data_IF_823771154858
#
_entry.id   IF_823771154858
#
_cell.length_a   1.000
_cell.length_b   1.000
_cell.length_c   1.000
_cell.angle_alpha   90.00
_cell.angle_beta   90.00
_cell.angle_gamma   90.00
#
_symmetry.space_group_name_H-M   'P 1'
#
loop_
_entity.id
_entity.type
_entity.pdbx_description
1 polymer ?
#
# COMPACT_ATOMS: atom_id res chain seq x y z
N UNK A 1 -12.23 -3.54 19.52
CA UNK A 1 -12.13 -2.63 18.63
C UNK A 1 -12.25 -2.97 17.17
N UNK A 2 -13.07 -2.01 16.76
CA UNK A 2 -13.57 -2.50 15.33
C UNK A 2 -12.68 -1.96 14.15
N UNK A 3 -12.56 -2.86 13.49
CA UNK A 3 -11.60 -2.80 12.22
C UNK A 3 -12.14 -2.38 10.95
N UNK A 4 -11.69 -1.13 10.37
CA UNK A 4 -12.54 -1.33 9.02
C UNK A 4 -11.48 -0.95 7.98
N UNK A 5 -11.68 -1.65 6.95
CA UNK A 5 -10.83 -1.64 5.67
C UNK A 5 -11.12 -0.73 4.43
N UNK A 6 -11.18 -0.04 4.08
CA UNK A 6 -11.49 1.16 2.95
C UNK A 6 -10.33 1.31 1.79
N UNK A 7 -10.93 1.67 0.31
CA UNK A 7 -9.09 2.49 0.07
C UNK A 7 -9.30 4.20 0.36
N UNK A 8 -8.23 4.29 -0.14
CA UNK A 8 -7.94 5.78 0.45
C UNK A 8 -8.66 6.61 -0.89
N UNK A 9 -8.22 8.28 -0.31
CA UNK A 9 -8.54 9.37 -1.11
C UNK A 9 -6.98 10.30 -0.62
N UNK A 10 -7.04 11.37 -1.25
CA UNK A 10 -6.09 12.83 -0.68
C UNK A 10 -6.51 13.30 0.58
N UNK A 11 -7.77 13.03 1.12
CA UNK A 11 -7.77 13.53 2.56
C UNK A 11 -7.09 12.44 3.51
N UNK A 12 -6.66 11.29 3.32
CA UNK A 12 -6.13 10.62 3.75
C UNK A 12 -4.72 10.68 3.85
N UNK A 13 -3.86 11.60 3.54
CA UNK A 13 -2.45 11.81 3.18
C UNK A 13 -1.72 12.27 4.52
N UNK A 14 -2.71 13.10 5.64
CA UNK A 14 -1.63 13.10 6.95
C UNK A 14 -1.42 11.69 7.68
N UNK A 15 -2.75 11.09 7.47
CA UNK A 15 -2.63 9.46 8.22
C UNK A 15 -1.75 8.65 7.76
N UNK A 16 -1.45 8.81 6.19
CA UNK A 16 -0.90 7.27 5.41
C UNK A 16 0.62 8.04 6.13
N UNK A 17 1.11 9.34 5.57
CA UNK A 17 2.50 9.33 5.76
C UNK A 17 2.80 9.51 7.10
N UNK A 18 1.91 9.43 8.43
CA UNK A 18 2.32 9.35 10.19
C UNK A 18 2.81 7.95 9.92
N UNK A 19 1.91 7.01 9.35
CA UNK A 19 2.01 5.66 9.14
C UNK A 19 2.97 5.57 8.67
N UNK A 20 3.78 5.60 7.35
CA UNK A 20 4.75 5.40 6.55
C UNK A 20 6.45 5.61 7.63
N UNK A 21 6.25 7.23 7.96
CA UNK A 21 7.08 7.54 8.89
C UNK A 21 7.48 6.63 10.44
N UNK A 22 6.46 6.08 10.80
CA UNK A 22 6.64 4.98 12.50
C UNK A 22 6.74 3.70 11.49
N UNK A 23 6.69 3.25 10.27
CA UNK A 23 7.35 2.02 9.83
C UNK A 23 8.71 2.25 9.30
N UNK A 24 8.97 2.93 8.68
CA UNK A 24 10.64 3.06 8.08
C UNK A 24 11.15 3.88 8.37
N UNK A 25 12.74 3.97 8.36
CA UNK A 25 13.64 4.54 8.91
C UNK A 25 13.69 6.19 7.62
N UNK A 26 13.92 7.25 8.51
CA UNK A 26 13.84 8.66 7.12
C UNK A 26 14.71 8.43 5.82
N UNK A 27 15.60 7.57 5.63
CA UNK A 27 16.17 7.21 4.76
C UNK A 27 15.54 6.75 3.38
N UNK A 28 14.72 5.16 4.08
CA UNK A 28 14.14 4.57 3.57
C UNK A 28 12.27 4.95 3.38
N UNK A 29 11.32 5.80 4.24
CA UNK A 29 9.93 6.14 3.94
C UNK A 29 10.15 7.22 2.75
N UNK A 30 8.92 6.51 2.38
CA UNK A 30 8.26 7.40 0.88
C UNK A 30 8.31 8.82 1.58
N UNK A 31 8.25 10.44 1.08
CA UNK A 31 8.29 11.37 1.68
C UNK A 31 6.89 11.55 1.37
N UNK A 32 5.65 12.73 2.24
CA UNK A 32 4.74 13.18 2.07
C UNK A 32 5.08 13.46 0.21
N UNK A 33 5.16 14.46 0.12
CA UNK A 33 5.27 14.78 -1.23
C UNK A 33 4.88 13.37 -2.68
N UNK A 34 5.66 12.48 -2.52
CA UNK A 34 5.61 11.39 -2.63
C UNK A 34 4.55 10.30 -2.79
N UNK A 35 3.82 10.20 -1.22
CA UNK A 35 2.75 9.90 -0.72
C UNK A 35 1.64 10.53 -1.47
N UNK A 36 1.76 12.10 -1.40
CA UNK A 36 0.39 13.04 -2.14
C UNK A 36 0.43 12.50 -3.41
N UNK A 37 1.86 12.02 -4.36
CA UNK A 37 1.72 11.96 -5.90
C UNK A 37 1.06 10.28 -6.13
N UNK A 38 1.51 9.60 -5.59
CA UNK A 38 0.87 8.48 -5.38
C UNK A 38 -0.76 8.16 -5.16
N UNK A 39 -0.98 9.06 -4.27
CA UNK A 39 -2.32 9.01 -3.43
C UNK A 39 -3.49 9.69 -4.63
N UNK A 40 -2.77 10.93 -5.16
CA UNK A 40 -3.06 11.27 -6.65
C UNK A 40 -3.54 10.49 -7.86
N UNK A 41 -2.43 9.39 -7.68
CA UNK A 41 -2.63 9.14 -9.27
C UNK A 41 -2.80 7.24 -8.83
N UNK A 42 -3.07 6.75 -7.52
CA UNK A 42 -3.78 5.57 -7.27
C UNK A 42 -4.35 5.51 -6.22
N UNK A 43 -4.95 6.62 -5.23
CA UNK A 43 -5.57 6.30 -3.98
C UNK A 43 -6.36 4.74 -4.00
N UNK A 44 -7.39 4.74 -4.80
CA UNK A 44 -7.91 3.29 -5.18
C UNK A 44 -7.36 2.45 -4.93
N UNK A 45 -5.55 2.57 -5.19
CA UNK A 45 -4.91 1.08 -4.93
C UNK A 45 -4.30 1.00 -3.82
N UNK A 46 -4.26 1.63 -2.55
CA UNK A 46 -4.05 1.56 -1.21
C UNK A 46 -5.18 1.38 -0.57
N UNK A 47 -4.90 0.03 0.33
CA UNK A 47 -6.08 -0.29 1.22
C UNK A 47 -5.35 -0.02 2.85
N UNK A 48 -6.74 0.58 3.38
CA UNK A 48 -6.40 1.43 4.57
C UNK A 48 -6.81 0.16 5.77
N UNK A 49 -6.44 -0.33 6.45
CA UNK A 49 -7.38 -0.42 8.08
C UNK A 49 -7.02 0.61 9.07
N UNK A 50 -8.64 0.69 9.62
CA UNK A 50 -8.39 1.52 10.64
C UNK A 50 -9.29 1.22 11.58
N UNK A 51 -8.28 1.29 13.35
CA UNK A 51 -8.95 1.00 14.61
C UNK A 51 -9.19 1.87 15.30
N UNK A 52 -10.52 1.25 15.88
CA UNK A 52 -11.29 2.81 16.21
C UNK A 52 -11.08 4.42 16.11
N UNK A 53 -11.17 4.07 14.86
CA UNK A 53 -10.98 5.63 14.06
C UNK A 53 -9.53 5.83 13.76
N UNK A 54 -8.07 5.40 14.09
CA UNK A 54 -6.92 5.61 13.97
C UNK A 54 -6.41 4.08 12.76
N UNK A 55 -5.54 5.26 11.66
CA UNK A 55 -5.05 4.45 10.95
C UNK A 55 -4.04 3.68 11.41
N UNK A 56 -4.13 2.07 11.02
CA UNK A 56 -3.12 1.17 11.91
C UNK A 56 -1.85 0.39 10.98
N UNK A 57 -2.81 0.65 9.58
CA UNK A 57 -2.00 -0.38 8.97
C UNK A 57 -2.02 -0.10 7.29
N UNK A 58 -1.46 -0.10 6.74
CA UNK A 58 -2.05 0.08 4.86
C UNK A 58 -1.16 -1.35 4.25
N UNK A 59 -1.68 -1.26 2.73
CA UNK A 59 -0.83 -1.56 1.65
C UNK A 59 -1.24 -0.84 0.55
N UNK A 60 -0.23 -0.65 -0.54
CA UNK A 60 -0.20 0.32 -1.50
C UNK A 60 0.51 0.14 -2.91
N UNK A 61 -0.06 0.14 -3.80
CA UNK A 61 0.54 0.12 -5.00
C UNK A 61 0.12 0.38 -5.90
N UNK A 62 0.91 0.57 -7.64
CA UNK A 62 0.51 0.94 -8.64
C UNK A 62 -0.13 -0.41 -9.27
N UNK A 63 -0.80 0.14 -10.40
CA UNK A 63 -1.35 -1.19 -11.41
C UNK A 63 -0.46 -0.68 -12.52
N UNK A 64 0.19 -1.85 -13.58
CA UNK A 64 0.77 -2.05 -14.36
C UNK A 64 0.70 -2.80 -15.14
N UNK A 65 1.24 -3.04 -16.78
CA UNK A 65 1.05 -4.39 -17.40
C UNK A 65 2.58 -4.84 -17.23
N UNK A 66 3.60 -4.37 -16.76
CA UNK A 66 4.89 -4.92 -16.66
C UNK A 66 4.80 -5.97 -15.50
N UNK A 67 5.30 -7.40 -15.87
CA UNK A 67 5.09 -8.22 -14.55
C UNK A 67 6.39 -8.42 -13.80
N UNK A 68 7.52 -7.69 -13.88
CA UNK A 68 8.47 -7.43 -12.71
C UNK A 68 8.24 -5.91 -12.11
N UNK A 69 8.55 -6.05 -10.93
CA UNK A 69 8.68 -4.67 -9.87
C UNK A 69 9.66 -4.23 -10.22
N UNK A 70 10.10 -3.14 -11.05
CA UNK A 70 11.42 -2.10 -11.26
C UNK A 70 11.22 -1.16 -10.38
N UNK A 71 12.75 -0.48 -9.57
CA UNK A 71 12.74 1.18 -9.08
C UNK A 71 11.95 1.77 -9.59
N UNK A 72 12.14 2.12 -11.03
CA UNK A 72 10.83 3.55 -11.80
C UNK A 72 9.59 3.41 -11.60
N UNK A 73 9.28 2.26 -11.25
CA UNK A 73 7.92 2.00 -10.91
C UNK A 73 7.50 2.62 -9.04
N UNK A 74 8.77 2.04 -8.09
CA UNK A 74 8.13 3.08 -7.35
C UNK A 74 8.46 4.42 -6.68
N UNK A 75 9.28 5.14 -8.00
CA UNK A 75 9.84 6.29 -8.18
C UNK A 75 8.85 7.79 -8.61
N UNK A 76 7.88 7.15 -9.72
CA UNK A 76 7.09 7.83 -10.43
C UNK A 76 5.63 7.10 -10.80
N UNK A 77 4.70 7.58 -9.79
CA UNK A 77 3.59 7.54 -9.84
C UNK A 77 2.67 7.40 -11.00
N UNK A 78 2.94 8.32 -12.15
CA UNK A 78 2.49 8.75 -13.37
C UNK A 78 2.59 7.04 -14.43
N UNK A 79 3.47 6.32 -13.33
CA UNK A 79 3.45 4.94 -14.50
C UNK A 79 2.67 4.19 -14.36
N UNK A 80 1.60 4.79 -12.97
CA UNK A 80 0.04 4.08 -13.09
C UNK A 80 -0.50 3.80 -14.36
N UNK A 81 -1.30 2.82 -14.51
CA UNK A 81 -1.87 2.38 -15.65
C UNK A 81 -3.41 1.46 -15.34
N UNK A 82 -4.30 2.42 -15.61
CA UNK A 82 -5.53 1.37 -14.56
C UNK A 82 -6.00 0.57 -15.05
N UNK A 83 -5.78 0.47 -16.28
CA UNK A 83 -5.83 -1.10 -17.29
C UNK A 83 -4.91 -1.77 -17.24
N UNK A 84 -3.99 -1.52 -16.60
CA UNK A 84 -2.48 -2.56 -16.67
C UNK A 84 -3.02 -4.18 -15.82
N UNK A 85 -1.90 -4.99 -16.06
CA UNK A 85 -2.45 -6.62 -15.93
C UNK A 85 -2.04 -7.13 -14.75
N UNK A 86 -1.39 -6.48 -14.18
CA UNK A 86 -0.75 -6.37 -12.61
C UNK A 86 -0.73 -5.68 -11.36
N UNK A 87 -1.16 -5.88 -10.55
CA UNK A 87 -1.37 -5.15 -9.06
C UNK A 87 0.22 -5.57 -8.28
N UNK A 88 0.49 -4.16 -8.79
CA UNK A 88 2.00 -4.37 -7.57
C UNK A 88 1.95 -3.66 -6.36
N UNK A 89 2.60 -4.03 -5.06
CA UNK A 89 2.69 -3.34 -4.09
C UNK A 89 3.82 -3.38 -3.66
N UNK A 90 4.24 -2.01 -3.23
CA UNK A 90 5.38 -1.28 -2.78
C UNK A 90 5.45 -1.16 -1.41
N UNK A 91 4.60 -1.08 -0.51
CA UNK A 91 4.37 -0.91 1.05
C UNK A 91 3.99 -1.56 1.62
N UNK A 92 4.20 -2.61 2.64
CA UNK A 92 3.10 -3.18 3.89
C UNK A 92 3.18 -2.50 5.03
N UNK A 93 2.67 -1.84 5.32
CA UNK A 93 2.94 -1.39 6.63
C UNK A 93 2.01 -1.22 7.69
N UNK A 94 2.57 -1.59 8.99
CA UNK A 94 1.63 -2.08 10.18
C UNK A 94 2.58 -1.17 11.29
N UNK A 95 1.22 -0.01 12.18
CA UNK A 95 2.00 0.60 13.16
C UNK A 95 2.40 -0.64 14.00
N UNK A 96 3.94 -0.28 14.91
CA UNK A 96 4.38 -0.96 16.13
C UNK A 96 3.76 -2.09 16.57
N UNK A 97 3.06 -0.94 17.51
CA UNK A 97 1.70 -1.96 18.78
C UNK A 97 0.60 -2.80 18.11
N UNK A 98 0.92 -2.50 16.42
CA UNK A 98 -0.53 -3.44 15.65
C UNK A 98 0.01 -4.66 15.49
N UNK A 99 1.36 -4.82 15.12
CA UNK A 99 2.43 -5.85 14.65
C UNK A 99 1.48 -7.26 15.05
N UNK A 100 1.86 -8.51 14.40
CA UNK A 100 1.85 -9.57 14.79
C UNK A 100 0.33 -9.76 15.27
N UNK A 101 -0.52 -9.48 14.60
CA UNK A 101 -2.04 -9.63 14.66
C UNK A 101 -2.41 -10.13 13.19
N UNK A 102 -2.03 -10.29 12.65
CA UNK A 102 -2.40 -10.15 10.69
C UNK A 102 -3.12 -9.41 10.24
N UNK A 103 -3.17 -8.29 10.60
CA UNK A 103 -3.79 -7.33 9.95
C UNK A 103 -3.22 -6.90 8.54
N UNK A 104 -1.67 -7.12 8.07
CA UNK A 104 -0.53 -6.91 7.07
C UNK A 104 -1.14 -7.47 6.19
N UNK A 105 -2.18 -9.49 5.98
CA UNK A 105 -2.61 -10.70 5.85
C UNK A 105 -4.04 -9.93 5.40
N UNK A 106 -4.43 -9.22 6.03
CA UNK A 106 -5.96 -9.41 5.80
C UNK A 106 -6.00 -8.15 4.58
N UNK A 107 -5.22 -7.42 5.16
CA UNK A 107 -4.92 -6.11 3.81
C UNK A 107 -4.55 -7.10 2.50
N UNK A 108 -3.60 -7.61 2.68
CA UNK A 108 -2.63 -8.30 1.31
C UNK A 108 -3.65 -8.92 0.61
N UNK A 109 -4.45 -10.19 1.62
CA UNK A 109 -6.05 -10.84 1.02
C UNK A 109 -7.06 -9.59 0.59
N UNK A 110 -7.12 -8.55 0.87
CA UNK A 110 -8.17 -7.58 -0.06
C UNK A 110 -7.63 -7.29 -1.15
N UNK A 111 -6.65 -7.12 -0.58
CA UNK A 111 -6.21 -6.39 -2.52
C UNK A 111 -6.33 -7.47 -3.69
N UNK A 112 -5.55 -9.00 -3.19
CA UNK A 112 -6.03 -9.69 -3.94
C UNK A 112 -7.29 -10.28 -4.64
N UNK A 113 -7.94 -9.86 -3.62
CA UNK A 113 -9.84 -10.26 -4.23
C UNK A 113 -10.12 -8.99 -4.57
N UNK A 114 -9.80 -7.48 -4.95
CA UNK A 114 -9.87 -6.67 -5.74
C UNK A 114 -9.49 -6.66 -7.06
N UNK A 115 -8.02 -7.09 -6.72
CA UNK A 115 -7.14 -7.26 -8.10
C UNK A 115 -8.42 -8.65 -9.19
N UNK A 116 -8.49 -9.59 -8.11
CA UNK A 116 -9.38 -10.77 -8.85
C UNK A 116 -10.33 -10.20 -9.58
N UNK A 117 -11.26 -9.35 -8.78
CA UNK A 117 -12.35 -8.54 -9.14
C UNK A 117 -12.44 -7.83 -10.65
N UNK A 118 -11.14 -7.06 -10.42
CA UNK A 118 -11.08 -6.33 -11.27
C UNK A 118 -10.61 -6.96 -12.73
N UNK A 119 -10.49 -8.00 -12.08
CA UNK A 119 -9.60 -9.07 -14.07
C UNK A 119 -7.78 -9.01 -14.14
N UNK A 120 -7.24 -8.42 -13.12
CA UNK A 120 -5.71 -8.69 -13.23
C UNK A 120 -5.47 -9.67 -13.10
N UNK A 121 -4.16 -9.95 -13.74
CA UNK A 121 -3.41 -11.29 -14.13
C UNK A 121 -3.12 -12.09 -12.62
N UNK A 122 -2.50 -11.04 -12.02
CA UNK A 122 -2.20 -11.48 -10.28
C UNK A 122 -1.49 -10.03 -9.48
N UNK A 123 -1.09 -10.56 -8.69
CA UNK A 123 -0.21 -9.52 -7.55
C UNK A 123 1.31 -9.26 -7.41
N UNK A 124 1.86 -8.59 -7.45
CA UNK A 124 3.66 -8.79 -7.33
C UNK A 124 4.23 -7.82 -6.40
N UNK A 125 4.53 -8.47 -5.56
CA UNK A 125 5.14 -8.17 -4.21
C UNK A 125 6.74 -8.52 -4.45
N UNK A 126 7.43 -7.58 -3.54
CA UNK A 126 8.68 -7.64 -3.39
C UNK A 126 9.44 -7.60 -1.93
N UNK A 127 9.60 -8.54 -0.81
CA UNK A 127 10.07 -8.11 0.07
C UNK A 127 11.63 -8.19 0.40
N UNK A 128 11.96 -6.92 1.10
CA UNK A 128 13.78 -7.07 1.40
C UNK A 128 13.41 -7.73 2.82
N UNK A 129 14.36 -8.79 3.34
CA UNK A 129 14.87 -9.67 3.95
C UNK A 129 14.01 -9.16 5.29
N UNK A 130 14.34 -7.75 5.71
CA UNK A 130 13.70 -7.53 7.12
C UNK A 130 12.08 -6.80 6.90
N UNK A 131 11.34 -6.63 5.91
CA UNK A 131 10.66 -6.28 5.62
C UNK A 131 9.11 -7.66 5.82
N UNK A 132 10.22 -8.48 5.95
CA UNK A 132 9.27 -9.98 6.03
C UNK A 132 8.27 -10.66 7.11
N UNK A 133 8.13 -9.30 8.49
CA UNK A 133 7.84 -9.52 9.45
C UNK A 133 5.79 -8.81 9.49
N UNK A 134 4.63 -9.73 8.95
CA UNK A 134 3.91 -8.76 8.75
C UNK A 134 2.50 -10.33 9.60
#
# INVERSE_FOLDING_TARGET
>A
MDRIIRTATLADLDAVAAVEAACFPAAEAATRAELADRLAHYGGHFWLMFGGGTLIAFVDGMVTDRANLTDDLYADASLHDAHGAWQMIFGVNTLPDYRRHGYAGQLLERAIADARAQGRRGLVLTCKDRLVHY
#
